data_IF_040862648580
#
_entry.id   IF_040862648580
#
_cell.length_a   1.000
_cell.length_b   1.000
_cell.length_c   1.000
_cell.angle_alpha   90.00
_cell.angle_beta   90.00
_cell.angle_gamma   90.00
#
_symmetry.space_group_name_H-M   'P 1'
#
loop_
_entity.id
_entity.type
_entity.pdbx_description
1 polymer ?
#
# COMPACT_ATOMS: atom_id res chain seq x y z
N UNK A 1 -44.48 -17.24 9.52
CA UNK A 1 -44.24 -15.76 10.42
C UNK A 1 -44.73 -16.69 12.25
N UNK A 2 -45.68 -16.91 12.35
CA UNK A 2 -46.62 -17.94 13.48
C UNK A 2 -45.80 -18.81 13.53
N UNK A 3 -45.73 -20.20 12.97
CA UNK A 3 -44.68 -21.45 13.03
C UNK A 3 -43.70 -21.10 13.98
N UNK A 4 -42.97 -19.39 13.75
CA UNK A 4 -41.59 -18.90 14.29
C UNK A 4 -41.64 -19.05 15.42
N UNK A 5 -42.61 -18.02 15.75
CA UNK A 5 -42.76 -17.81 16.58
C UNK A 5 -43.81 -18.36 18.02
N UNK A 6 -44.36 -19.30 18.03
CA UNK A 6 -44.66 -20.61 18.25
C UNK A 6 -43.46 -21.64 18.85
N UNK A 7 -42.85 -21.44 17.28
CA UNK A 7 -41.66 -22.57 18.21
C UNK A 7 -40.56 -21.61 18.79
N UNK A 8 -41.15 -20.29 18.68
CA UNK A 8 -39.97 -19.94 19.58
C UNK A 8 -40.22 -19.95 21.62
N UNK A 9 -41.86 -19.87 21.36
CA UNK A 9 -42.28 -20.02 22.15
C UNK A 9 -42.11 -21.26 23.27
N UNK A 10 -42.43 -22.72 22.50
CA UNK A 10 -42.33 -23.76 23.08
C UNK A 10 -40.97 -24.23 23.24
N UNK A 11 -39.90 -23.61 22.28
CA UNK A 11 -38.68 -23.73 22.54
C UNK A 11 -38.63 -23.10 24.22
N UNK A 12 -38.72 -21.72 24.50
CA UNK A 12 -38.69 -20.75 25.27
C UNK A 12 -39.19 -21.71 26.73
N UNK A 13 -40.52 -21.94 26.94
CA UNK A 13 -41.24 -23.08 27.88
C UNK A 13 -40.41 -24.02 27.93
N UNK A 14 -39.73 -24.81 26.93
CA UNK A 14 -38.85 -26.09 26.83
C UNK A 14 -37.62 -25.81 28.09
N UNK A 15 -37.22 -24.79 28.09
CA UNK A 15 -36.37 -24.27 28.92
C UNK A 15 -36.79 -24.18 30.25
N UNK A 16 -37.41 -23.41 30.45
CA UNK A 16 -37.91 -23.09 31.62
C UNK A 16 -38.85 -24.58 32.71
N UNK A 17 -38.85 -25.20 31.90
CA UNK A 17 -39.71 -26.53 32.27
C UNK A 17 -38.42 -27.72 32.57
N UNK A 18 -37.03 -27.34 31.48
CA UNK A 18 -35.97 -28.38 31.52
C UNK A 18 -36.35 -29.60 30.83
N UNK A 19 -36.91 -29.55 30.15
CA UNK A 19 -37.43 -30.42 28.76
C UNK A 19 -36.38 -29.96 27.52
N UNK A 20 -35.57 -31.18 27.27
CA UNK A 20 -34.87 -30.79 25.87
C UNK A 20 -35.67 -31.40 24.46
N UNK A 21 -36.68 -32.51 24.71
CA UNK A 21 -37.54 -32.86 23.61
C UNK A 21 -38.17 -31.29 23.52
N UNK A 22 -39.07 -30.91 24.15
CA UNK A 22 -39.99 -29.40 23.91
C UNK A 22 -39.18 -28.19 23.24
N UNK A 23 -37.34 -28.44 23.62
CA UNK A 23 -36.64 -27.69 22.93
C UNK A 23 -36.29 -27.92 21.90
N UNK A 24 -36.14 -29.01 21.25
CA UNK A 24 -35.97 -29.73 20.11
C UNK A 24 -37.38 -29.41 19.22
N UNK A 25 -38.48 -29.18 20.00
CA UNK A 25 -39.80 -29.36 19.49
C UNK A 25 -40.08 -28.39 18.35
N UNK A 26 -39.51 -27.50 19.49
CA UNK A 26 -39.60 -25.49 18.92
C UNK A 26 -38.82 -25.37 18.24
N UNK A 27 -37.32 -25.77 18.07
CA UNK A 27 -36.27 -25.64 16.94
C UNK A 27 -36.18 -26.44 15.70
N UNK A 28 -37.71 -27.35 15.79
CA UNK A 28 -37.91 -28.53 14.45
C UNK A 28 -39.14 -27.37 13.93
N UNK A 29 -39.88 -27.03 14.54
CA UNK A 29 -41.14 -25.55 14.14
C UNK A 29 -40.34 -24.76 13.48
N UNK A 30 -38.81 -24.03 13.79
CA UNK A 30 -38.73 -22.66 13.32
C UNK A 30 -37.78 -23.29 11.75
N UNK A 31 -37.26 -24.36 11.69
CA UNK A 31 -36.90 -24.80 10.04
C UNK A 31 -38.09 -24.67 9.21
N UNK A 32 -39.10 -25.86 9.96
CA UNK A 32 -40.37 -25.89 9.26
C UNK A 32 -40.92 -24.19 8.74
N UNK A 33 -40.95 -23.32 9.47
CA UNK A 33 -40.71 -21.69 8.98
C UNK A 33 -40.14 -21.31 8.36
N UNK A 34 -38.55 -21.87 8.39
CA UNK A 34 -37.75 -21.56 6.84
C UNK A 34 -38.45 -22.02 5.66
N UNK A 35 -38.47 -23.21 5.51
CA UNK A 35 -39.07 -23.94 4.55
C UNK A 35 -39.93 -23.32 3.83
N UNK A 36 -41.02 -23.11 4.70
CA UNK A 36 -42.32 -22.32 4.72
C UNK A 36 -41.78 -21.10 4.11
N UNK A 37 -41.19 -20.29 4.50
CA UNK A 37 -40.98 -18.81 4.01
C UNK A 37 -40.12 -18.65 2.39
N UNK A 38 -39.21 -19.74 1.64
CA UNK A 38 -38.66 -20.34 0.89
C UNK A 38 -39.36 -20.34 -0.67
N UNK A 39 -40.47 -21.48 -0.06
CA UNK A 39 -41.56 -21.65 -0.71
C UNK A 39 -42.20 -20.29 -1.26
N UNK A 40 -42.64 -19.19 -0.15
CA UNK A 40 -43.40 -18.20 -0.46
C UNK A 40 -42.49 -17.16 -1.06
N UNK A 41 -41.05 -17.45 -0.76
CA UNK A 41 -39.85 -16.71 -2.02
C UNK A 41 -40.48 -16.75 -3.21
N UNK A 42 -40.72 -18.54 -3.49
CA UNK A 42 -40.22 -18.74 -5.05
C UNK A 42 -41.70 -18.40 -5.53
N UNK A 43 -43.05 -18.11 -4.68
CA UNK A 43 -44.61 -17.66 -5.08
C UNK A 43 -44.61 -16.16 -5.20
N UNK A 44 -43.50 -15.83 -5.19
CA UNK A 44 -43.26 -14.03 -5.35
C UNK A 44 -44.24 -13.13 -4.10
N UNK A 45 -42.88 -12.69 -3.25
CA UNK A 45 -43.66 -11.68 -1.99
C UNK A 45 -43.16 -10.22 -2.56
N UNK A 46 -44.17 -8.90 -1.82
CA UNK A 46 -44.36 -8.65 -1.95
C UNK A 46 -42.99 -7.96 -1.14
N UNK A 47 -42.50 -6.69 -1.54
CA UNK A 47 -41.10 -6.20 -0.39
C UNK A 47 -41.20 -6.14 1.05
N UNK A 48 -42.73 -5.82 1.49
CA UNK A 48 -42.43 -5.86 2.98
C UNK A 48 -43.20 -6.93 2.98
N UNK A 49 -43.68 -7.77 2.91
CA UNK A 49 -43.98 -9.17 3.27
C UNK A 49 -42.69 -10.06 3.26
N UNK A 50 -41.80 -9.69 2.10
CA UNK A 50 -40.38 -10.07 2.56
C UNK A 50 -39.59 -9.94 3.70
N UNK A 51 -39.60 -8.26 3.66
CA UNK A 51 -38.48 -7.88 4.74
C UNK A 51 -39.12 -8.50 5.82
N UNK A 52 -40.26 -8.53 6.50
CA UNK A 52 -41.24 -8.94 7.79
C UNK A 52 -40.85 -10.44 8.13
N UNK A 53 -41.40 -11.02 7.19
CA UNK A 53 -41.22 -12.68 7.49
C UNK A 53 -39.41 -12.82 7.54
N UNK A 54 -38.33 -12.65 6.85
CA UNK A 54 -36.87 -12.72 7.29
C UNK A 54 -36.61 -12.12 8.39
N UNK A 55 -36.79 -10.75 8.67
CA UNK A 55 -36.57 -10.31 10.01
C UNK A 55 -37.12 -10.44 10.93
N UNK A 56 -38.42 -11.61 10.80
CA UNK A 56 -38.90 -12.05 12.02
C UNK A 56 -38.47 -13.47 12.21
N UNK A 57 -37.77 -14.09 10.97
CA UNK A 57 -37.10 -15.30 11.41
C UNK A 57 -35.67 -15.63 11.75
N UNK A 58 -35.05 -14.16 11.25
CA UNK A 58 -33.69 -13.78 11.45
C UNK A 58 -33.43 -13.91 13.29
N UNK A 59 -34.22 -13.16 13.53
CA UNK A 59 -34.53 -12.52 14.86
C UNK A 59 -35.18 -14.07 15.80
N UNK A 60 -35.99 -14.59 15.25
CA UNK A 60 -36.53 -15.93 15.75
C UNK A 60 -35.00 -16.73 16.12
N UNK A 61 -34.50 -16.90 14.85
CA UNK A 61 -33.22 -17.99 14.79
C UNK A 61 -32.12 -17.56 16.08
N UNK A 62 -31.98 -15.74 16.14
CA UNK A 62 -31.10 -15.56 16.75
C UNK A 62 -31.84 -16.06 18.23
N UNK A 63 -33.00 -15.41 18.35
CA UNK A 63 -33.38 -15.69 19.84
C UNK A 63 -33.20 -17.02 20.64
N UNK A 64 -33.46 -18.19 19.62
CA UNK A 64 -32.87 -19.19 19.56
C UNK A 64 -31.47 -20.10 19.95
N UNK A 65 -30.91 -19.03 19.23
CA UNK A 65 -29.66 -19.51 19.26
C UNK A 65 -29.04 -18.57 20.91
N UNK A 66 -29.22 -18.19 21.08
CA UNK A 66 -29.55 -17.80 22.79
C UNK A 66 -30.27 -18.11 23.85
N UNK A 67 -31.14 -18.56 23.34
CA UNK A 67 -32.01 -19.54 24.72
C UNK A 67 -31.46 -21.06 24.33
N UNK A 68 -30.65 -21.44 23.56
CA UNK A 68 -29.96 -23.23 23.56
C UNK A 68 -28.86 -22.75 24.28
N UNK A 69 -27.67 -21.51 24.63
CA UNK A 69 -26.49 -21.30 25.39
C UNK A 69 -26.77 -22.04 26.57
N UNK A 70 -27.41 -21.80 27.16
CA UNK A 70 -27.86 -22.17 29.11
C UNK A 70 -29.00 -23.55 29.70
N UNK A 71 -29.17 -24.08 28.17
CA UNK A 71 -30.00 -25.36 28.23
C UNK A 71 -29.27 -26.74 28.75
N UNK A 72 -30.26 -27.56 29.89
CA UNK A 72 -29.17 -28.91 30.40
C UNK A 72 -29.38 -29.71 29.26
N UNK A 73 -28.23 -29.87 28.98
CA UNK A 73 -27.64 -31.00 27.84
C UNK A 73 -26.40 -31.22 27.54
N UNK A 74 -25.76 -32.14 26.64
CA UNK A 74 -24.40 -32.33 26.47
C UNK A 74 -24.09 -30.57 25.61
N UNK A 75 -22.75 -30.52 25.85
CA UNK A 75 -22.29 -29.54 25.90
C UNK A 75 -21.52 -29.22 24.56
N UNK A 76 -20.88 -30.28 23.75
CA UNK A 76 -20.89 -30.39 22.70
C UNK A 76 -22.05 -30.12 21.80
N UNK A 77 -23.13 -30.76 21.61
CA UNK A 77 -24.66 -31.05 21.24
C UNK A 77 -25.17 -29.28 21.02
N UNK A 78 -25.19 -28.94 22.63
CA UNK A 78 -25.94 -27.71 22.77
C UNK A 78 -25.47 -26.17 22.12
N UNK A 79 -23.67 -26.66 22.15
CA UNK A 79 -23.51 -25.47 21.47
C UNK A 79 -22.85 -25.80 19.90
N UNK A 80 -23.02 -27.01 19.60
CA UNK A 80 -23.29 -27.03 17.66
C UNK A 80 -24.93 -26.35 17.01
N UNK A 81 -25.83 -26.86 18.21
CA UNK A 81 -26.92 -26.29 17.89
C UNK A 81 -27.35 -24.85 18.23
N UNK A 82 -26.75 -24.51 18.87
CA UNK A 82 -26.46 -23.05 19.07
C UNK A 82 -25.90 -22.18 17.93
N UNK A 83 -24.84 -22.67 17.72
CA UNK A 83 -23.37 -22.02 16.38
C UNK A 83 -24.42 -22.59 15.41
N UNK A 84 -25.50 -23.17 14.90
CA UNK A 84 -25.85 -23.30 13.68
C UNK A 84 -27.11 -22.20 13.87
N UNK A 85 -28.09 -22.66 14.86
CA UNK A 85 -29.16 -21.15 14.61
C UNK A 85 -28.66 -19.90 14.44
N UNK A 86 -27.28 -19.35 15.57
CA UNK A 86 -26.62 -17.89 15.26
C UNK A 86 -26.21 -18.20 13.70
N UNK A 87 -25.42 -18.77 13.36
CA UNK A 87 -24.76 -18.49 11.84
C UNK A 87 -26.07 -18.47 10.75
N UNK A 88 -26.92 -19.36 10.97
CA UNK A 88 -28.40 -19.05 10.18
C UNK A 88 -29.12 -17.95 10.26
N UNK A 89 -29.28 -17.85 11.52
CA UNK A 89 -29.78 -16.10 12.17
C UNK A 89 -29.48 -15.04 11.53
N UNK A 90 -27.85 -14.73 11.24
CA UNK A 90 -27.20 -13.82 10.50
C UNK A 90 -27.36 -13.80 9.21
N UNK A 91 -27.41 -15.40 8.89
CA UNK A 91 -27.58 -15.61 7.18
C UNK A 91 -28.81 -15.01 6.81
N UNK A 92 -30.36 -15.25 7.40
CA UNK A 92 -31.32 -14.73 7.52
C UNK A 92 -31.50 -13.56 7.46
N UNK A 93 -30.72 -12.75 8.34
CA UNK A 93 -30.45 -11.51 8.27
C UNK A 93 -29.95 -10.74 7.23
N UNK A 94 -28.73 -11.06 6.75
CA UNK A 94 -27.76 -11.06 5.34
C UNK A 94 -29.34 -10.77 4.25
N UNK A 95 -29.59 -11.84 3.90
CA UNK A 95 -30.76 -11.90 3.33
C UNK A 95 -31.84 -10.67 3.28
N UNK A 96 -32.41 -10.66 4.71
CA UNK A 96 -33.21 -9.68 4.86
C UNK A 96 -32.70 -8.45 4.36
N UNK A 97 -31.24 -8.11 4.90
CA UNK A 97 -31.10 -6.81 4.18
C UNK A 97 -30.93 -6.92 2.88
N UNK A 98 -30.34 -7.51 2.14
CA UNK A 98 -29.35 -6.95 0.97
C UNK A 98 -30.94 -7.55 -0.40
N UNK A 99 -31.87 -8.49 0.43
CA UNK A 99 -33.10 -8.60 -0.25
C UNK A 99 -34.13 -7.34 0.26
N UNK A 100 -33.82 -6.80 0.77
CA UNK A 100 -34.59 -5.22 1.10
C UNK A 100 -34.24 -4.34 0.16
N UNK A 101 -33.00 -3.89 0.20
CA UNK A 101 -32.11 -3.46 -0.74
C UNK A 101 -32.47 -3.24 -1.93
N UNK A 102 -32.47 -4.45 -2.20
CA UNK A 102 -32.55 -5.07 -4.04
C UNK A 102 -33.95 -4.87 -4.44
N UNK A 103 -34.99 -4.89 -3.43
CA UNK A 103 -36.38 -5.00 -3.69
C UNK A 103 -37.27 -3.60 -3.69
N UNK A 104 -36.38 -2.61 -3.11
CA UNK A 104 -36.67 -0.94 -3.44
C UNK A 104 -36.85 -0.54 -4.60
N UNK A 105 -37.54 0.37 -5.42
CA UNK A 105 -37.57 1.28 -6.63
C UNK A 105 -36.34 2.04 -6.63
N UNK A 106 -35.46 1.48 -6.20
CA UNK A 106 -34.13 2.27 -6.66
C UNK A 106 -33.28 1.71 -7.34
N UNK A 107 -32.59 2.61 -7.93
CA UNK A 107 -31.35 2.25 -9.33
C UNK A 107 -30.58 1.21 -8.47
N UNK A 108 -29.88 0.12 -9.36
CA UNK A 108 -29.11 -1.07 -8.20
C UNK A 108 -28.01 -0.29 -7.30
N UNK A 109 -27.00 0.90 -7.84
CA UNK A 109 -26.23 1.69 -6.60
C UNK A 109 -26.69 2.13 -5.65
N UNK A 110 -28.01 2.35 -5.84
CA UNK A 110 -28.48 3.49 -4.34
C UNK A 110 -28.64 2.06 -3.73
N UNK A 111 -29.35 0.67 -4.18
CA UNK A 111 -28.93 -0.47 -3.27
C UNK A 111 -27.74 -0.77 -2.76
N UNK A 112 -27.04 -1.11 -3.58
CA UNK A 112 -25.68 -1.63 -2.74
C UNK A 112 -25.36 -0.58 -2.00
N UNK A 113 -25.35 1.27 -1.97
CA UNK A 113 -25.40 1.65 -0.68
C UNK A 113 -26.09 1.77 0.42
N UNK A 114 -27.06 1.43 0.29
CA UNK A 114 -28.29 0.99 1.28
C UNK A 114 -27.98 -0.05 2.19
N UNK A 115 -27.55 -1.34 1.12
CA UNK A 115 -27.20 -2.19 1.80
C UNK A 115 -25.94 -2.42 2.83
N UNK A 116 -25.01 -1.63 2.25
CA UNK A 116 -23.16 -1.21 3.05
C UNK A 116 -23.80 -0.53 4.51
N UNK A 117 -24.50 0.82 4.35
CA UNK A 117 -24.78 0.88 5.72
C UNK A 117 -25.71 0.37 6.33
N UNK A 118 -26.31 -0.20 5.90
CA UNK A 118 -27.81 -1.12 7.06
C UNK A 118 -26.66 -2.36 7.48
N UNK A 119 -25.92 -2.97 6.69
CA UNK A 119 -24.45 -3.51 7.06
C UNK A 119 -23.88 -2.77 8.44
N UNK A 120 -23.60 -2.09 8.01
CA UNK A 120 -22.47 -1.17 9.25
C UNK A 120 -23.63 -0.53 10.87
N UNK A 121 -24.59 -0.84 10.49
CA UNK A 121 -25.85 -0.13 11.63
C UNK A 121 -25.98 -1.66 11.96
N UNK A 122 -25.89 -2.47 11.60
CA UNK A 122 -26.11 -3.96 11.89
C UNK A 122 -25.28 -4.42 12.75
N UNK A 123 -23.86 -4.67 12.56
CA UNK A 123 -22.13 -4.53 12.94
C UNK A 123 -22.16 -3.89 14.27
N UNK A 124 -22.57 -2.79 14.48
CA UNK A 124 -22.88 -2.03 15.73
C UNK A 124 -23.55 -2.10 16.38
N UNK A 125 -24.68 -2.37 16.16
CA UNK A 125 -26.04 -3.04 17.03
C UNK A 125 -25.63 -4.75 17.44
N UNK A 126 -25.11 -5.54 16.70
CA UNK A 126 -24.45 -6.91 16.76
C UNK A 126 -23.24 -6.54 18.12
N UNK A 127 -22.71 -5.94 17.68
CA UNK A 127 -21.55 -5.75 18.87
C UNK A 127 -22.22 -4.92 20.28
N UNK A 128 -23.27 -4.24 20.24
CA UNK A 128 -23.46 -3.86 21.03
C UNK A 128 -24.64 -4.85 22.29
N UNK A 129 -25.45 -5.64 21.31
CA UNK A 129 -25.84 -6.45 22.13
C UNK A 129 -25.48 -7.62 22.63
N UNK A 130 -24.32 -8.01 21.61
CA UNK A 130 -22.89 -8.95 22.30
C UNK A 130 -22.56 -9.16 23.60
N UNK A 131 -21.64 -7.17 24.36
CA UNK A 131 -21.77 -6.67 25.30
C UNK A 131 -23.12 -6.53 26.06
N UNK A 132 -23.75 -6.22 26.09
CA UNK A 132 -24.96 -6.75 27.01
C UNK A 132 -25.41 -7.64 27.44
N UNK A 133 -25.46 -8.93 26.71
CA UNK A 133 -25.78 -10.43 26.65
C UNK A 133 -24.60 -10.99 27.32
N UNK A 134 -23.68 -10.82 27.13
CA UNK A 134 -21.83 -11.30 27.04
C UNK A 134 -21.99 -12.57 26.18
N UNK A 135 -22.14 -12.55 24.64
CA UNK A 135 -22.87 -13.26 23.63
C UNK A 135 -21.68 -12.94 23.06
N UNK A 136 -20.32 -14.04 23.25
CA UNK A 136 -18.85 -14.25 22.76
C UNK A 136 -19.17 -14.55 21.04
N UNK A 137 -19.64 -15.58 21.13
CA UNK A 137 -19.92 -15.60 19.37
C UNK A 137 -21.23 -14.94 18.88
N UNK A 138 -21.35 -14.16 18.99
CA UNK A 138 -21.83 -13.15 18.15
C UNK A 138 -21.02 -12.08 18.10
N UNK A 139 -20.00 -12.06 18.77
CA UNK A 139 -18.84 -10.66 18.55
C UNK A 139 -18.45 -10.83 17.25
N UNK A 140 -18.39 -12.20 16.88
CA UNK A 140 -16.93 -12.72 15.91
C UNK A 140 -18.01 -11.77 14.58
N UNK A 141 -19.41 -12.03 14.60
CA UNK A 141 -19.95 -11.36 13.36
C UNK A 141 -19.95 -9.85 12.70
N UNK A 142 -19.28 -8.96 14.14
CA UNK A 142 -19.13 -7.84 13.10
C UNK A 142 -17.88 -7.91 12.26
N UNK A 143 -16.93 -8.95 12.20
CA UNK A 143 -15.93 -8.88 11.26
C UNK A 143 -16.54 -8.99 9.98
N UNK A 144 -17.78 -9.24 9.82
CA UNK A 144 -18.82 -9.12 8.57
C UNK A 144 -18.62 -8.10 7.89
N UNK A 145 -18.64 -6.77 8.47
CA UNK A 145 -18.04 -5.56 7.70
C UNK A 145 -17.11 -5.93 6.35
N UNK A 146 -16.35 -6.31 6.95
CA UNK A 146 -14.57 -6.60 5.97
C UNK A 146 -15.40 -7.47 4.75
N UNK A 147 -15.71 -8.09 4.31
CA UNK A 147 -16.72 -9.05 3.18
C UNK A 147 -17.65 -8.05 2.62
N UNK A 148 -17.98 -7.30 3.33
CA UNK A 148 -19.56 -5.94 2.86
C UNK A 148 -18.83 -5.14 2.63
N UNK A 149 -17.67 -4.05 3.08
CA UNK A 149 -16.83 -3.38 2.40
C UNK A 149 -16.08 -3.92 1.04
N UNK A 150 -15.52 -5.13 1.05
CA UNK A 150 -14.71 -5.49 -0.18
C UNK A 150 -15.66 -5.36 -1.40
N UNK A 151 -16.94 -6.59 -1.13
CA UNK A 151 -17.66 -6.38 -2.22
C UNK A 151 -18.44 -5.00 -2.64
N UNK A 152 -18.52 -4.11 -1.42
CA UNK A 152 -19.10 -2.61 -2.33
C UNK A 152 -17.94 -2.10 -3.04
N UNK A 153 -16.64 -2.23 -2.51
CA UNK A 153 -15.55 -1.63 -3.36
C UNK A 153 -15.35 -2.42 -4.94
N UNK A 154 -15.36 -3.77 -4.87
CA UNK A 154 -15.45 -4.42 -6.08
C UNK A 154 -16.68 -4.20 -6.91
N UNK A 155 -18.08 -3.93 -6.62
CA UNK A 155 -19.10 -3.58 -7.41
C UNK A 155 -18.53 -2.03 -7.59
N UNK A 156 -18.57 -1.32 -7.08
CA UNK A 156 -17.73 0.30 -7.23
C UNK A 156 -17.05 0.43 -8.82
N UNK A 157 -16.17 -1.03 -8.75
CA UNK A 157 -14.65 -1.02 -9.19
C UNK A 157 -15.10 -1.52 -10.81
N UNK A 158 -16.17 -2.43 -11.17
CA UNK A 158 -16.83 -3.14 -12.07
C UNK A 158 -17.61 -2.21 -12.69
N UNK A 159 -18.53 -1.77 -11.80
CA UNK A 159 -20.18 -1.04 -12.56
C UNK A 159 -20.11 0.44 -12.47
N UNK A 160 -18.79 1.27 -11.69
CA UNK A 160 -18.65 2.51 -11.68
C UNK A 160 -17.65 2.76 -12.52
N UNK A 161 -17.42 3.80 -13.26
CA UNK A 161 -16.18 4.93 -13.82
C UNK A 161 -15.45 4.63 -13.05
N UNK A 162 -16.20 5.97 -11.39
CA UNK A 162 -15.13 6.67 -10.62
C UNK A 162 -15.71 6.13 -8.97
N UNK A 163 -14.50 5.58 -8.39
CA UNK A 163 -15.34 5.62 -7.01
C UNK A 163 -16.38 6.37 -6.41
N UNK A 164 -15.92 8.01 -6.61
CA UNK A 164 -16.53 9.19 -6.31
C UNK A 164 -17.74 9.77 -7.11
N UNK A 165 -17.84 9.10 -8.13
CA UNK A 165 -18.81 9.32 -9.52
C UNK A 165 -20.50 9.36 -8.79
N UNK A 166 -20.63 8.45 -7.95
CA UNK A 166 -22.03 8.27 -7.67
C UNK A 166 -22.75 9.51 -6.66
N UNK A 167 -21.70 9.88 -6.43
CA UNK A 167 -22.03 11.44 -5.75
C UNK A 167 -22.12 11.24 -4.05
N UNK A 168 -23.19 12.08 -3.44
CA UNK A 168 -23.62 11.87 -1.91
C UNK A 168 -24.06 10.52 -1.33
N UNK A 169 -24.20 9.19 -2.38
CA UNK A 169 -24.07 7.63 -1.68
C UNK A 169 -22.95 7.44 -0.98
N UNK A 170 -21.50 7.70 -1.84
CA UNK A 170 -20.40 7.92 -0.93
C UNK A 170 -20.10 8.17 -0.06
N UNK A 171 -20.73 9.29 0.94
CA UNK A 171 -20.74 9.59 2.12
C UNK A 171 -21.31 7.84 3.19
N UNK A 172 -21.69 6.82 2.56
CA UNK A 172 -21.73 5.97 3.33
C UNK A 172 -19.87 5.61 4.10
N UNK A 173 -18.95 5.73 3.19
CA UNK A 173 -17.72 5.53 3.38
C UNK A 173 -17.13 6.10 4.83
N UNK A 174 -17.98 7.78 4.66
CA UNK A 174 -17.19 8.29 5.77
C UNK A 174 -18.26 7.55 6.93
N UNK A 175 -19.29 6.86 6.94
CA UNK A 175 -19.46 6.21 8.09
C UNK A 175 -18.77 4.76 8.22
N UNK A 176 -18.85 4.20 7.63
CA UNK A 176 -18.01 2.60 7.33
C UNK A 176 -16.82 2.85 7.46
N UNK A 177 -15.77 3.14 7.34
CA UNK A 177 -14.46 3.68 7.35
C UNK A 177 -14.12 4.02 9.23
N UNK A 178 -14.49 4.92 9.47
CA UNK A 178 -14.49 4.85 10.96
C UNK A 178 -14.63 3.83 11.89
N UNK A 179 -16.31 3.35 11.44
CA UNK A 179 -16.64 1.76 11.95
C UNK A 179 -15.45 0.74 12.12
N UNK A 180 -14.95 0.81 11.27
CA UNK A 180 -14.15 -0.44 10.66
C UNK A 180 -13.26 -0.04 11.67
N UNK A 181 -12.47 0.72 11.62
CA UNK A 181 -11.19 1.63 12.16
C UNK A 181 -11.46 1.08 14.13
N UNK A 182 -12.27 1.79 14.13
CA UNK A 182 -12.85 1.71 16.01
C UNK A 182 -13.10 0.31 16.20
N UNK A 183 -13.68 -0.16 15.57
CA UNK A 183 -13.77 -2.19 15.66
C UNK A 183 -12.55 -2.64 15.80
N UNK A 184 -11.34 -2.52 14.61
CA UNK A 184 -10.32 -2.87 14.70
C UNK A 184 -9.31 -2.71 15.59
N UNK A 185 -9.38 -1.06 16.58
CA UNK A 185 -9.01 -0.19 17.97
C UNK A 185 -9.60 -1.14 18.57
N UNK A 186 -11.24 -1.65 18.90
CA UNK A 186 -11.57 -2.24 20.27
C UNK A 186 -11.89 -3.47 20.39
N UNK A 187 -11.42 -4.25 19.34
CA UNK A 187 -11.79 -5.61 19.10
C UNK A 187 -11.15 -6.64 18.68
N UNK A 188 -9.78 -5.94 18.03
CA UNK A 188 -8.55 -6.87 17.54
C UNK A 188 -7.65 -7.56 18.77
N UNK A 189 -8.15 -7.34 19.90
CA UNK A 189 -7.51 -8.35 20.80
C UNK A 189 -8.34 -9.25 21.32
N UNK A 190 -9.63 -9.37 20.47
CA UNK A 190 -10.91 -10.54 20.90
C UNK A 190 -10.41 -11.50 20.01
N UNK A 191 -9.80 -11.68 18.97
CA UNK A 191 -9.35 -12.39 18.19
C UNK A 191 -8.32 -13.71 18.36
N UNK A 192 -8.81 -14.90 18.54
CA UNK A 192 -7.92 -15.84 19.21
C UNK A 192 -6.32 -15.79 18.45
N UNK A 193 -6.55 -15.57 16.75
CA UNK A 193 -5.31 -15.86 16.07
C UNK A 193 -5.05 -14.77 15.40
N UNK A 194 -3.63 -14.19 15.92
CA UNK A 194 -2.96 -13.18 15.76
C UNK A 194 -2.58 -12.66 13.70
N UNK A 195 -2.72 -14.09 13.61
CA UNK A 195 -2.66 -13.38 11.77
C UNK A 195 -3.84 -13.62 11.40
N UNK A 196 -4.87 -13.80 11.85
CA UNK A 196 -6.47 -13.16 11.64
C UNK A 196 -6.44 -11.59 11.83
N UNK A 197 -5.60 -11.32 13.05
CA UNK A 197 -6.09 -9.39 13.42
C UNK A 197 -4.98 -8.94 12.42
N UNK A 198 -3.55 -9.39 12.28
CA UNK A 198 -3.16 -9.05 11.00
C UNK A 198 -3.69 -8.57 9.55
N UNK A 199 -4.37 -10.01 9.15
CA UNK A 199 -5.17 -9.79 8.04
C UNK A 199 -5.94 -8.92 7.99
N UNK A 200 -7.14 -8.23 8.85
CA UNK A 200 -7.57 -7.41 9.06
C UNK A 200 -6.90 -6.15 9.04
N UNK A 201 -6.41 -6.00 9.64
CA UNK A 201 -5.31 -4.79 9.64
C UNK A 201 -4.56 -4.41 8.05
N UNK A 202 -3.88 -5.17 7.39
CA UNK A 202 -3.34 -5.58 6.27
C UNK A 202 -4.68 -5.32 4.82
N UNK A 203 -6.01 -5.89 5.59
CA UNK A 203 -6.68 -5.69 4.17
C UNK A 203 -7.79 -4.55 4.14
N UNK A 204 -7.73 -3.83 5.53
CA UNK A 204 -8.49 -2.07 5.58
C UNK A 204 -7.53 -1.87 5.03
N UNK A 205 -5.98 -1.76 4.85
CA UNK A 205 -5.21 -0.73 4.62
C UNK A 205 -4.75 -0.71 2.72
N UNK A 206 -5.41 -2.15 2.57
CA UNK A 206 -5.25 -2.38 0.92
C UNK A 206 -5.93 -1.67 0.59
N UNK A 207 -7.37 -1.54 1.25
CA UNK A 207 -8.72 -1.67 0.46
C UNK A 207 -9.07 0.04 0.37
N UNK A 208 -8.70 0.67 1.75
CA UNK A 208 -8.12 2.55 1.39
C UNK A 208 -7.51 2.52 0.26
N UNK A 209 -6.06 2.04 0.01
CA UNK A 209 -5.16 2.60 -0.57
C UNK A 209 -5.55 1.40 -1.92
N UNK A 210 -6.03 1.08 -2.48
CA UNK A 210 -7.06 0.39 -3.66
C UNK A 210 -7.61 1.29 -4.19
N UNK A 211 -8.69 1.44 -3.15
CA UNK A 211 -9.80 2.89 -3.33
C UNK A 211 -8.97 4.22 -4.01
N UNK A 212 -8.14 4.78 -3.11
CA UNK A 212 -7.42 6.12 -3.42
C UNK A 212 -6.45 5.85 -5.05
N UNK A 213 -5.96 4.35 -4.43
CA UNK A 213 -4.83 4.33 -5.91
C UNK A 213 -5.81 4.27 -7.09
N UNK A 214 -7.39 3.32 -7.44
CA UNK A 214 -7.85 3.36 -8.22
C UNK A 214 -8.28 4.83 -8.77
N UNK A 215 -8.89 5.74 -7.84
CA UNK A 215 -9.01 6.91 -8.31
C UNK A 215 -8.27 7.92 -8.71
N UNK A 216 -6.86 7.91 -8.26
CA UNK A 216 -5.64 8.79 -8.87
C UNK A 216 -5.60 8.09 -10.20
N UNK A 217 -5.49 7.31 -10.20
CA UNK A 217 -5.03 5.88 -11.57
C UNK A 217 -6.45 6.79 -12.65
N UNK A 218 -7.64 6.46 -12.54
CA UNK A 218 -8.81 6.67 -13.11
C UNK A 218 -8.68 8.42 -13.40
N UNK A 219 -8.32 8.90 -12.61
CA UNK A 219 -8.17 10.69 -12.89
C UNK A 219 -7.32 11.13 -13.71
N UNK A 220 -5.86 10.07 -13.84
CA UNK A 220 -4.16 10.58 -14.45
C UNK A 220 -4.59 10.21 -15.50
N UNK A 221 -5.57 8.65 -16.10
CA UNK A 221 -6.03 8.46 -17.54
C UNK A 221 -6.59 9.31 -18.18
N UNK A 222 -7.42 10.17 -17.71
CA UNK A 222 -8.51 10.74 -18.26
C UNK A 222 -7.40 12.65 -18.57
N UNK A 223 -6.14 12.40 -18.54
CA UNK A 223 -5.91 14.15 -18.30
C UNK A 223 -6.11 14.16 -19.81
N UNK A 224 -5.80 15.66 -20.32
CA UNK A 224 -5.56 15.54 -21.82
C UNK A 224 -4.54 15.23 -22.66
N UNK A 225 -4.61 15.06 -23.81
CA UNK A 225 -3.61 14.52 -24.50
C UNK A 225 -2.04 15.55 -24.29
N UNK A 226 -0.89 14.55 -24.45
CA UNK A 226 0.23 15.48 -23.93
C UNK A 226 0.50 16.16 -22.68
N UNK A 227 -0.41 15.20 -21.49
CA UNK A 227 0.02 15.40 -20.17
C UNK A 227 0.55 14.26 -19.37
N UNK A 228 1.15 13.48 -19.94
CA UNK A 228 1.96 11.69 -20.02
C UNK A 228 2.73 11.80 -18.72
N UNK A 229 3.69 13.35 -18.41
CA UNK A 229 4.57 13.06 -17.22
C UNK A 229 3.53 13.73 -16.18
N UNK A 230 2.68 14.79 -16.05
CA UNK A 230 2.03 14.64 -15.15
C UNK A 230 1.24 13.41 -14.75
N UNK A 231 0.56 12.84 -15.33
CA UNK A 231 0.26 11.36 -15.22
C UNK A 231 0.93 10.54 -14.23
N UNK A 232 1.95 10.51 -14.79
CA UNK A 232 3.08 10.03 -14.14
C UNK A 232 3.80 10.54 -12.76
N UNK A 233 3.72 11.61 -13.33
CA UNK A 233 4.08 12.32 -11.67
C UNK A 233 3.44 12.00 -10.50
N UNK A 234 1.69 12.51 -11.01
CA UNK A 234 1.00 12.27 -9.77
C UNK A 234 0.67 10.77 -9.42
N UNK A 235 1.01 9.45 -10.05
CA UNK A 235 1.16 8.69 -10.00
C UNK A 235 2.29 8.32 -8.87
N UNK A 236 3.37 8.45 -9.41
CA UNK A 236 4.50 8.53 -8.48
C UNK A 236 4.54 9.42 -7.02
N UNK A 237 4.00 10.38 -7.40
CA UNK A 237 3.36 11.17 -6.26
C UNK A 237 2.24 10.59 -5.25
N UNK A 238 1.57 10.23 -5.92
CA UNK A 238 0.59 9.13 -4.66
C UNK A 238 1.37 7.97 -3.71
N UNK A 239 1.65 6.83 -4.63
CA UNK A 239 2.63 6.15 -4.14
C UNK A 239 3.72 6.68 -2.62
N UNK A 240 4.45 7.55 -3.23
CA UNK A 240 5.33 8.07 -2.69
C UNK A 240 4.70 8.65 -1.20
N UNK A 241 3.53 9.44 -1.39
CA UNK A 241 2.81 9.65 -0.40
C UNK A 241 2.40 8.64 0.83
N UNK A 242 1.75 7.85 0.09
CA UNK A 242 1.51 6.92 1.17
C UNK A 242 2.26 6.07 1.70
N UNK A 243 3.57 5.62 0.82
CA UNK A 243 4.68 5.00 1.85
C UNK A 243 4.76 6.77 2.99
N UNK A 244 5.41 7.65 2.94
CA UNK A 244 6.03 9.02 3.51
C UNK A 244 4.95 8.87 4.54
N UNK A 245 4.16 8.84 4.26
CA UNK A 245 2.89 9.37 5.08
C UNK A 245 2.49 8.02 6.14
N UNK A 246 2.93 6.97 5.99
CA UNK A 246 3.24 5.53 6.89
C UNK A 246 3.92 5.77 7.50
N UNK A 247 5.25 5.99 6.85
CA UNK A 247 6.77 6.13 8.20
C UNK A 247 6.57 7.53 8.86
N UNK A 248 5.87 8.79 8.59
CA UNK A 248 5.73 9.76 9.36
C UNK A 248 4.52 9.19 10.60
N UNK A 249 3.24 8.50 10.20
CA UNK A 249 2.69 7.86 11.21
C UNK A 249 2.91 7.10 12.09
N UNK A 250 4.08 6.30 12.00
CA UNK A 250 5.05 5.62 12.64
C UNK A 250 6.00 6.18 13.15
N UNK A 251 6.30 7.03 12.74
CA UNK A 251 7.16 8.12 13.19
C UNK A 251 6.64 8.75 14.98
N UNK A 252 5.40 9.10 14.61
CA UNK A 252 4.36 9.60 15.13
C UNK A 252 3.79 9.74 16.56
N UNK A 253 4.10 7.95 16.32
CA UNK A 253 3.67 6.80 17.36
C UNK A 253 2.03 6.33 16.77
N UNK A 254 1.31 6.94 15.69
CA UNK A 254 0.24 6.86 15.63
C UNK A 254 -0.30 5.22 15.83
N UNK A 255 -1.40 4.91 16.16
CA UNK A 255 -2.34 4.04 15.73
C UNK A 255 -2.91 4.07 14.80
N UNK A 256 -3.03 2.80 13.35
CA UNK A 256 -2.26 1.39 14.13
C UNK A 256 -0.96 0.90 13.99
N UNK A 257 -0.37 2.05 13.21
CA UNK A 257 0.69 2.02 12.53
C UNK A 257 2.16 1.27 13.32
N UNK A 258 1.90 2.01 14.83
CA UNK A 258 3.12 2.04 15.80
C UNK A 258 3.03 0.35 16.70
N UNK A 259 1.49 -0.25 16.59
CA UNK A 259 1.35 -1.37 16.91
C UNK A 259 2.01 -2.67 16.50
N UNK A 260 1.64 -2.29 14.87
CA UNK A 260 2.01 -3.42 13.76
C UNK A 260 2.92 -2.89 12.60
N UNK A 261 3.86 -1.90 14.00
CA UNK A 261 5.47 -1.64 13.13
C UNK A 261 5.99 -2.33 11.92
N UNK A 262 6.24 -3.48 11.69
CA UNK A 262 7.10 -4.32 10.74
C UNK A 262 6.07 -4.70 9.59
N UNK A 263 4.48 -4.39 9.84
CA UNK A 263 3.82 -5.07 9.09
C UNK A 263 3.20 -4.20 8.21
N UNK A 264 3.18 -2.68 8.90
CA UNK A 264 2.84 -1.67 8.22
C UNK A 264 3.98 -0.81 7.38
N UNK A 265 4.92 -1.06 8.13
CA UNK A 265 6.37 -0.15 7.68
C UNK A 265 6.87 -1.09 6.76
N UNK A 266 7.01 -2.01 6.26
CA UNK A 266 7.96 -3.06 5.30
C UNK A 266 6.94 -3.51 3.99
N UNK A 267 5.99 -4.58 5.05
CA UNK A 267 5.06 -6.12 4.14
C UNK A 267 4.04 -4.95 3.50
N UNK A 268 3.05 -4.52 4.06
CA UNK A 268 1.83 -3.50 3.65
C UNK A 268 2.72 -2.79 2.27
N UNK A 269 3.47 -2.01 2.62
CA UNK A 269 4.59 -1.24 1.54
C UNK A 269 5.19 -1.47 0.49
N UNK A 270 5.70 -2.65 0.45
CA UNK A 270 6.88 -3.91 -0.25
C UNK A 270 5.86 -3.74 -1.63
N UNK A 271 4.83 -4.00 -2.34
CA UNK A 271 4.37 -3.76 -3.41
C UNK A 271 4.33 -2.52 -3.94
N UNK A 272 4.06 -1.53 -2.89
CA UNK A 272 3.62 -0.08 -3.31
C UNK A 272 5.31 -0.06 -4.00
N UNK A 273 6.27 -0.27 -3.08
CA UNK A 273 7.51 0.39 -3.28
C UNK A 273 7.97 -0.13 -4.64
N UNK A 274 7.36 -1.54 -4.78
CA UNK A 274 8.23 -2.12 -5.93
C UNK A 274 7.43 -1.41 -7.21
N UNK A 275 6.42 -1.14 -7.41
CA UNK A 275 5.28 0.09 -8.34
C UNK A 275 6.40 1.58 -8.24
N UNK A 276 5.98 1.82 -7.59
CA UNK A 276 7.47 3.02 -7.22
C UNK A 276 8.44 3.11 -8.04
N UNK A 277 9.19 2.07 -7.70
CA UNK A 277 10.75 2.12 -8.02
C UNK A 277 10.59 1.44 -9.46
N UNK A 278 9.36 0.46 -10.46
CA UNK A 278 9.08 0.50 -11.82
C UNK A 278 8.51 1.89 -12.03
N UNK A 279 7.87 2.62 -11.85
CA UNK A 279 7.50 4.13 -12.37
C UNK A 279 8.65 5.13 -12.61
N UNK A 280 9.76 4.94 -11.45
CA UNK A 280 10.61 5.29 -11.51
C UNK A 280 12.11 4.97 -12.52
N UNK A 281 11.83 3.58 -13.05
CA UNK A 281 12.61 3.31 -14.01
C UNK A 281 11.84 3.76 -15.41
N UNK A 282 10.78 3.34 -15.72
CA UNK A 282 9.80 3.94 -16.53
C UNK A 282 9.74 5.57 -17.04
N UNK A 283 9.45 6.25 -16.12
CA UNK A 283 9.39 7.59 -16.40
C UNK A 283 10.45 8.35 -16.79
N UNK A 284 11.63 8.36 -16.23
CA UNK A 284 13.18 8.79 -16.79
C UNK A 284 13.36 8.19 -18.74
N UNK A 285 12.63 7.44 -18.98
CA UNK A 285 12.15 7.38 -21.11
C UNK A 285 11.13 9.00 -21.25
N UNK A 286 10.80 9.59 -20.52
CA UNK A 286 9.80 10.65 -21.33
C UNK A 286 10.28 11.83 -20.94
N UNK A 287 9.90 12.68 -21.88
CA UNK A 287 10.80 13.85 -22.68
C UNK A 287 10.64 15.11 -21.27
N UNK A 288 9.70 14.73 -20.36
CA UNK A 288 9.31 15.74 -19.37
C UNK A 288 8.54 17.02 -20.24
N UNK A 289 8.49 16.89 -21.13
CA UNK A 289 7.71 18.13 -21.20
C UNK A 289 6.00 18.31 -21.65
N UNK A 290 5.29 18.64 -21.17
CA UNK A 290 3.50 18.90 -21.04
C UNK A 290 3.18 19.93 -22.02
N UNK A 291 2.22 19.86 -23.23
CA UNK A 291 1.65 20.98 -23.65
C UNK A 291 0.99 21.92 -22.29
N UNK A 292 1.48 23.04 -22.77
CA UNK A 292 1.06 24.65 -22.37
C UNK A 292 1.78 24.48 -20.93
N UNK A 293 2.44 24.33 -20.78
CA UNK A 293 3.43 23.74 -19.17
C UNK A 293 5.06 24.61 -20.14
N UNK A 294 5.31 25.46 -18.91
CA UNK A 294 6.18 25.98 -19.93
C UNK A 294 7.83 24.77 -18.43
N UNK A 295 8.93 24.50 -19.47
CA UNK A 295 9.65 23.22 -18.94
C UNK A 295 10.28 24.48 -17.93
N UNK A 296 10.47 23.56 -16.53
CA UNK A 296 11.69 24.33 -15.79
C UNK A 296 12.49 23.21 -15.14
N UNK A 297 13.58 22.73 -15.34
CA UNK A 297 14.51 21.79 -15.35
C UNK A 297 14.02 22.05 -13.01
N UNK A 298 14.24 20.40 -13.07
CA UNK A 298 13.65 20.22 -11.77
C UNK A 298 12.31 20.33 -10.95
N UNK A 299 11.76 21.50 -11.77
CA UNK A 299 10.05 21.55 -11.57
C UNK A 299 9.38 21.31 -12.44
N UNK A 300 9.36 19.98 -12.28
CA UNK A 300 8.31 19.55 -13.83
C UNK A 300 7.52 18.51 -12.63
N UNK A 301 6.25 17.99 -13.13
CA UNK A 301 5.79 16.81 -12.33
C UNK A 301 6.20 15.83 -12.19
N UNK A 302 6.93 15.74 -13.46
CA UNK A 302 7.65 13.91 -13.61
C UNK A 302 9.12 14.06 -12.48
N UNK A 303 9.76 14.90 -12.54
CA UNK A 303 10.92 15.57 -11.68
C UNK A 303 10.24 15.42 -10.29
N UNK A 304 9.38 16.20 -9.93
CA UNK A 304 8.78 16.05 -8.22
C UNK A 304 8.20 14.85 -8.65
N UNK A 305 8.23 13.82 -9.02
CA UNK A 305 7.25 12.43 -8.41
C UNK A 305 8.33 11.53 -8.51
N UNK A 306 9.50 12.04 -9.19
CA UNK A 306 10.81 10.84 -9.11
C UNK A 306 11.69 11.34 -7.60
N UNK A 307 11.77 12.84 -7.61
CA UNK A 307 12.30 12.96 -6.78
C UNK A 307 11.62 12.73 -4.75
N UNK A 308 9.98 12.44 -4.65
CA UNK A 308 9.54 11.92 -3.71
C UNK A 308 9.77 10.49 -3.96
N UNK A 309 9.50 9.72 -5.08
CA UNK A 309 9.50 8.31 -5.08
C UNK A 309 10.72 8.10 -4.55
N UNK A 310 12.20 8.41 -4.99
CA UNK A 310 13.27 8.13 -4.59
C UNK A 310 13.23 8.21 -3.00
N UNK A 311 12.74 9.43 -2.33
CA UNK A 311 12.77 9.96 -0.90
C UNK A 311 12.11 8.60 -0.27
N UNK A 312 11.02 8.05 -0.95
CA UNK A 312 10.02 7.09 0.17
C UNK A 312 10.66 5.99 -0.14
N UNK A 313 11.52 5.43 -1.20
CA UNK A 313 12.33 4.32 -1.31
C UNK A 313 13.37 4.49 -0.57
N UNK A 314 14.22 5.28 0.02
CA UNK A 314 15.35 5.47 0.43
C UNK A 314 14.52 5.10 2.53
N UNK A 315 13.66 5.82 2.28
CA UNK A 315 12.91 6.10 3.56
C UNK A 315 12.60 4.79 4.35
N UNK A 316 12.15 3.96 3.18
CA UNK A 316 11.85 2.72 2.95
C UNK A 316 12.95 1.66 3.69
N UNK A 317 14.26 1.62 2.56
CA UNK A 317 15.28 0.91 3.12
C UNK A 317 16.03 1.32 4.55
N UNK A 318 15.92 3.10 4.62
CA UNK A 318 16.57 3.15 6.04
C UNK A 318 15.28 2.20 7.13
N UNK A 319 13.96 2.44 7.24
CA UNK A 319 13.26 1.96 7.88
C UNK A 319 13.78 0.14 8.36
N UNK A 320 13.34 -0.39 6.85
CA UNK A 320 13.99 -1.82 7.02
C UNK A 320 15.55 -2.41 7.31
N UNK A 321 16.48 -1.65 7.15
CA UNK A 321 17.52 -1.75 7.73
C UNK A 321 17.34 -1.58 9.09
N UNK A 322 16.90 -0.78 9.95
CA UNK A 322 16.69 -0.65 11.11
C UNK A 322 16.05 -1.46 12.23
N UNK A 323 14.98 -2.12 11.39
CA UNK A 323 13.54 -2.80 12.10
C UNK A 323 14.01 -4.52 11.73
N UNK A 324 15.00 -4.67 10.68
CA UNK A 324 15.03 -6.25 10.31
C UNK A 324 16.48 -6.32 10.70
N UNK A 325 17.43 -6.90 11.83
CA UNK A 325 18.45 -6.82 11.74
C UNK A 325 19.43 -7.98 10.51
N UNK A 326 18.27 -9.08 10.22
CA UNK A 326 18.97 -10.24 8.94
C UNK A 326 19.30 -9.35 8.05
N UNK A 327 18.66 -8.27 7.40
CA UNK A 327 18.85 -7.40 5.88
C UNK A 327 20.00 -6.24 6.25
N UNK A 328 20.03 -6.17 7.66
CA UNK A 328 20.86 -4.82 8.13
C UNK A 328 22.19 -4.54 6.97
N UNK A 329 22.91 -5.61 7.62
CA UNK A 329 24.29 -5.18 6.71
C UNK A 329 24.32 -5.38 5.31
N UNK A 330 23.47 -6.09 4.11
CA UNK A 330 23.16 -5.90 3.13
C UNK A 330 22.75 -4.20 3.15
N UNK A 331 21.74 -3.93 3.33
CA UNK A 331 21.17 -2.73 3.51
C UNK A 331 21.64 -1.54 3.61
N UNK A 332 23.02 -1.22 4.63
CA UNK A 332 24.32 -0.82 4.74
C UNK A 332 24.91 0.15 3.74
N UNK A 333 25.29 -1.24 2.71
CA UNK A 333 26.23 -0.82 1.56
C UNK A 333 25.07 -0.87 0.45
N UNK A 334 23.95 -1.92 0.67
CA UNK A 334 23.16 -1.73 -0.80
C UNK A 334 22.38 -0.15 -1.15
N UNK A 335 22.11 0.25 -0.21
CA UNK A 335 20.96 1.32 0.03
C UNK A 335 21.88 3.14 -0.32
N UNK A 336 22.99 3.15 -0.05
CA UNK A 336 23.98 4.37 -0.26
C UNK A 336 24.06 3.77 -2.34
N UNK A 337 24.44 2.96 -2.27
CA UNK A 337 24.60 2.53 -3.66
C UNK A 337 23.59 2.79 -4.61
N UNK A 338 22.11 2.13 -4.30
CA UNK A 338 21.21 2.43 -4.96
C UNK A 338 20.61 4.12 -4.62
N UNK A 339 20.79 4.40 -3.71
CA UNK A 339 20.81 5.96 -3.79
C UNK A 339 21.61 7.04 -5.03
N UNK A 340 23.02 6.58 -5.04
CA UNK A 340 23.51 6.88 -6.21
C UNK A 340 23.31 6.49 -7.62
N UNK A 341 23.28 4.87 -7.75
CA UNK A 341 22.79 5.02 -9.22
C UNK A 341 21.93 5.81 -9.63
N UNK A 342 20.48 5.58 -8.71
CA UNK A 342 19.07 6.31 -8.83
C UNK A 342 19.54 7.80 -9.08
N UNK A 343 19.71 8.69 -8.47
CA UNK A 343 20.55 10.24 -8.63
C UNK A 343 21.14 9.92 -9.89
N UNK A 344 21.95 9.16 -10.20
CA UNK A 344 23.16 9.31 -11.43
C UNK A 344 21.93 9.11 -12.42
N UNK A 345 21.50 7.94 -12.59
CA UNK A 345 20.17 8.03 -13.81
C UNK A 345 19.09 8.55 -13.68
N UNK A 346 18.64 9.07 -12.72
CA UNK A 346 17.75 10.63 -13.15
C UNK A 346 18.67 11.80 -13.26
N UNK A 347 19.58 11.98 -12.72
CA UNK A 347 20.15 12.97 -12.64
C UNK A 347 20.78 13.21 -14.22
N UNK A 348 21.07 12.72 -14.95
CA UNK A 348 21.54 12.53 -16.55
C UNK A 348 19.95 12.54 -17.90
N UNK A 349 19.24 11.96 -16.99
CA UNK A 349 17.76 12.56 -17.48
C UNK A 349 17.31 13.32 -17.65
N UNK A 350 17.69 14.17 -16.28
CA UNK A 350 17.10 15.55 -16.16
C UNK A 350 18.09 16.90 -17.16
N UNK A 351 19.19 16.45 -17.18
CA UNK A 351 20.12 17.04 -17.99
C UNK A 351 19.67 17.03 -19.67
N UNK A 352 19.88 15.76 -19.58
CA UNK A 352 19.20 15.35 -21.32
C UNK A 352 17.75 15.50 -21.36
N UNK A 353 16.72 15.92 -20.86
CA UNK A 353 15.78 16.54 -20.75
C UNK A 353 15.14 17.91 -20.87
N UNK A 354 16.37 18.47 -19.91
CA UNK A 354 16.70 20.10 -20.50
C UNK A 354 17.61 20.48 -21.66
N UNK A 355 18.72 20.13 -21.71
CA UNK A 355 19.25 19.92 -23.10
C UNK A 355 18.22 20.10 -24.36
N UNK A 356 17.16 18.77 -24.28
CA UNK A 356 16.41 18.61 -25.12
C UNK A 356 15.51 20.12 -25.69
N UNK A 357 15.00 20.47 -24.47
CA UNK A 357 14.07 21.36 -24.51
C UNK A 357 14.55 22.60 -25.27
N UNK A 358 15.92 23.15 -24.34
CA UNK A 358 16.23 24.37 -24.74
C UNK A 358 17.22 24.21 -25.85
N UNK A 359 17.54 23.25 -26.64
CA UNK A 359 18.52 22.90 -27.50
C UNK A 359 17.18 22.70 -29.14
N UNK A 360 16.05 22.77 -29.01
CA UNK A 360 14.93 22.08 -29.65
C UNK A 360 15.55 20.76 -30.46
N UNK A 361 16.28 20.04 -29.37
CA UNK A 361 16.35 18.81 -30.19
C UNK A 361 15.34 17.54 -29.74
N UNK A 362 14.67 16.36 -30.52
CA UNK A 362 13.75 15.99 -30.72
C UNK A 362 14.08 15.08 -29.42
N UNK A 363 13.31 14.59 -29.11
CA UNK A 363 13.09 13.20 -28.33
C UNK A 363 12.99 11.71 -29.19
N UNK A 364 14.20 11.90 -29.58
CA UNK A 364 14.77 10.46 -30.17
C UNK A 364 16.10 9.87 -30.02
N UNK A 365 15.63 8.67 -29.69
CA UNK A 365 17.16 8.23 -29.25
C UNK A 365 18.30 8.38 -30.05
N UNK A 366 18.40 8.23 -31.56
CA UNK A 366 19.14 8.85 -32.57
C UNK A 366 19.40 9.79 -32.74
N UNK A 367 18.74 11.06 -32.61
CA UNK A 367 18.91 12.77 -32.20
C UNK A 367 19.05 12.85 -31.17
N UNK A 368 19.03 12.08 -29.97
CA UNK A 368 19.62 12.98 -28.78
C UNK A 368 21.23 12.30 -28.89
N UNK A 369 21.24 11.01 -29.25
CA UNK A 369 22.92 10.44 -29.09
C UNK A 369 23.61 11.02 -30.09
N UNK A 370 22.99 11.51 -31.15
CA UNK A 370 23.59 12.20 -32.07
C UNK A 370 23.94 13.30 -32.17
N UNK A 371 23.59 13.68 -31.48
CA UNK A 371 23.77 15.52 -30.76
C UNK A 371 25.24 15.47 -30.12
N UNK A 372 26.06 16.56 -30.47
CA UNK A 372 27.46 16.93 -30.13
C UNK A 372 27.35 17.82 -28.78
N UNK A 373 26.26 18.39 -28.83
CA UNK A 373 25.66 19.46 -27.27
C UNK A 373 25.75 18.68 -26.57
N UNK A 374 24.91 17.80 -26.22
CA UNK A 374 24.57 16.09 -25.23
C UNK A 374 25.84 15.80 -25.06
N UNK A 375 26.90 15.21 -26.11
CA UNK A 375 27.65 14.52 -25.74
C UNK A 375 28.80 15.35 -24.86
N UNK A 376 29.03 16.28 -25.67
CA UNK A 376 29.60 17.42 -24.95
C UNK A 376 29.55 17.61 -23.23
N UNK A 377 28.20 17.96 -23.14
CA UNK A 377 27.57 18.22 -21.77
C UNK A 377 28.15 17.41 -20.91
N UNK A 378 27.39 16.07 -21.24
CA UNK A 378 27.56 14.68 -20.54
C UNK A 378 29.10 14.38 -20.02
N UNK A 379 29.95 14.88 -21.04
CA UNK A 379 31.85 14.31 -20.83
C UNK A 379 32.23 15.29 -19.76
N UNK A 380 31.51 16.80 -19.85
CA UNK A 380 31.74 17.71 -18.71
C UNK A 380 31.46 17.67 -17.39
N UNK A 381 29.78 17.05 -17.58
CA UNK A 381 28.98 16.97 -15.92
C UNK A 381 29.72 15.02 -15.54
N UNK A 382 30.15 14.47 -16.32
CA UNK A 382 30.58 13.62 -15.57
C UNK A 382 32.52 13.96 -14.89
N UNK A 383 32.99 14.51 -16.50
CA UNK A 383 34.46 15.05 -15.47
C UNK A 383 34.41 15.84 -14.07
N UNK A 384 33.43 16.80 -14.27
CA UNK A 384 32.38 17.23 -12.76
C UNK A 384 32.66 16.74 -11.61
N UNK A 385 31.68 15.67 -11.69
CA UNK A 385 31.24 14.85 -10.66
C UNK A 385 32.30 14.12 -10.42
N UNK A 386 33.02 13.29 -11.50
CA UNK A 386 34.58 12.78 -11.01
C UNK A 386 35.19 13.54 -10.15
N UNK A 387 35.59 14.95 -10.56
CA UNK A 387 36.41 15.06 -9.28
C UNK A 387 35.87 16.00 -8.25
N UNK A 388 34.43 16.34 -7.74
CA UNK A 388 33.56 16.71 -6.79
C UNK A 388 33.65 14.88 -6.32
N UNK A 389 33.65 13.86 -6.40
CA UNK A 389 33.74 12.68 -5.80
C UNK A 389 35.26 12.33 -4.82
N UNK A 390 36.11 12.69 -6.09
CA UNK A 390 37.29 12.75 -5.95
C UNK A 390 38.28 13.70 -4.81
N UNK A 391 37.64 15.19 -4.71
CA UNK A 391 37.86 15.52 -3.60
C UNK A 391 37.13 15.55 -2.59
N UNK A 392 35.72 15.35 -2.36
CA UNK A 392 34.94 15.18 -0.99
C UNK A 392 35.45 14.16 -0.41
N UNK A 393 36.36 12.41 -1.31
CA UNK A 393 36.49 11.40 -0.98
C UNK A 393 37.91 11.94 -0.01
N UNK A 394 39.24 12.48 -0.48
CA UNK A 394 40.20 13.06 -0.10
C UNK A 394 40.04 13.76 1.40
N UNK A 395 39.37 14.57 1.38
CA UNK A 395 38.65 15.33 2.71
C UNK A 395 37.85 14.31 3.44
N UNK A 396 37.45 13.89 3.19
CA UNK A 396 36.37 12.72 4.45
C UNK A 396 37.28 11.25 4.58
N UNK A 397 38.47 11.02 4.25
CA UNK A 397 39.38 9.76 4.09
C UNK A 397 38.75 8.72 3.33
N UNK A 398 38.10 8.70 2.79
CA UNK A 398 36.96 7.25 1.80
C UNK A 398 37.77 6.82 0.83
N UNK A 399 38.35 6.33 0.86
CA UNK A 399 39.62 5.85 -0.08
C UNK A 399 38.32 4.48 -1.26
N UNK A 400 37.32 4.21 -0.97
CA UNK A 400 36.56 3.48 -1.58
C UNK A 400 35.82 4.49 -2.25
N UNK A 401 35.54 5.26 -2.00
CA UNK A 401 34.37 6.54 -3.09
C UNK A 401 35.82 7.05 -3.65
N UNK A 402 36.73 7.10 -3.75
CA UNK A 402 38.06 8.08 -4.61
C UNK A 402 37.91 7.07 -5.65
N UNK A 403 38.04 6.17 -5.24
CA UNK A 403 38.48 4.69 -6.62
C UNK A 403 37.08 5.21 -7.53
N UNK A 404 35.68 5.37 -6.98
CA UNK A 404 35.07 5.00 -7.62
C UNK A 404 34.96 7.09 -8.52
N UNK A 405 34.98 8.49 -7.92
CA UNK A 405 35.69 9.08 -8.91
C UNK A 405 36.50 8.99 -9.52
N UNK A 406 37.87 8.30 -9.65
CA UNK A 406 38.35 7.85 -10.34
C UNK A 406 38.05 6.78 -11.57
N UNK A 407 37.59 5.63 -11.37
CA UNK A 407 36.90 4.99 -12.54
C UNK A 407 36.32 5.62 -13.34
N UNK A 408 35.47 6.54 -12.95
CA UNK A 408 34.16 7.53 -13.59
C UNK A 408 35.23 8.58 -14.20
N UNK A 409 36.04 9.21 -13.72
CA UNK A 409 37.04 9.47 -14.22
C UNK A 409 38.03 8.80 -15.81
N UNK A 410 38.09 7.88 -15.30
CA UNK A 410 38.46 6.70 -16.82
C UNK A 410 37.31 6.84 -17.78
N UNK A 411 36.36 6.55 -17.52
CA UNK A 411 35.24 6.06 -18.34
C UNK A 411 35.07 7.41 -19.39
N UNK A 412 35.40 8.71 -18.61
CA UNK A 412 34.83 9.90 -19.47
C UNK A 412 36.07 10.01 -20.90
N UNK A 413 37.40 9.69 -20.26
CA UNK A 413 38.65 9.27 -20.23
C UNK A 413 38.32 8.31 -22.00
N UNK A 414 38.27 7.32 -21.47
CA UNK A 414 37.74 6.74 -23.11
C UNK A 414 36.52 7.24 -23.80
N UNK A 415 35.82 7.71 -23.45
CA UNK A 415 34.58 8.11 -23.91
C UNK A 415 34.81 9.20 -24.85
N UNK A 416 35.66 10.43 -24.57
CA UNK A 416 36.30 10.91 -25.14
C UNK A 416 37.02 10.85 -26.39
N UNK A 417 37.87 9.85 -26.20
CA UNK A 417 38.94 8.76 -26.78
C UNK A 417 38.41 8.49 -27.49
N UNK A 418 36.97 7.86 -27.35
CA UNK A 418 36.20 7.19 -28.61
C UNK A 418 34.98 8.02 -29.71
N UNK A 419 34.78 8.83 -28.84
CA UNK A 419 34.13 9.91 -29.21
C UNK A 419 34.10 11.10 -30.44
N UNK A 420 34.93 11.50 -29.65
CA UNK A 420 35.73 12.71 -30.31
C UNK A 420 36.85 12.21 -31.00
N UNK A 421 37.71 11.23 -31.03
CA UNK A 421 38.77 11.00 -31.89
C UNK A 421 38.04 10.62 -33.41
N UNK A 422 36.86 10.03 -32.99
CA UNK A 422 35.81 9.84 -34.11
C UNK A 422 35.35 10.27 -35.01
N UNK A 423 34.92 11.54 -34.70
CA UNK A 423 34.30 12.76 -34.70
C UNK A 423 34.87 14.21 -35.15
N UNK A 424 35.81 13.82 -34.66
CA UNK A 424 36.83 15.34 -35.09
C UNK A 424 38.01 15.30 -35.86
N UNK A 425 38.60 16.07 -36.05
CA UNK A 425 39.99 16.04 -37.17
C UNK A 425 41.18 15.64 -36.08
N UNK A 426 42.21 15.72 -36.40
CA UNK A 426 43.14 15.57 -35.92
C UNK A 426 43.97 16.52 -34.74
N UNK A 427 43.38 17.90 -35.15
CA UNK A 427 44.23 18.70 -34.14
C UNK A 427 42.66 18.84 -32.90
N UNK A 428 41.41 18.80 -33.03
CA UNK A 428 40.83 18.65 -32.53
C UNK A 428 40.80 17.64 -30.95
N UNK A 429 41.82 16.41 -31.62
CA UNK A 429 42.01 14.89 -30.86
C UNK A 429 43.39 15.46 -29.95
N UNK A 430 44.17 16.13 -30.38
CA UNK A 430 45.28 16.64 -29.80
C UNK A 430 45.26 18.02 -28.80
N UNK A 431 43.99 18.75 -28.91
CA UNK A 431 43.77 19.59 -27.55
C UNK A 431 42.61 18.91 -26.84
N UNK A 432 42.02 17.60 -26.99
CA UNK A 432 41.28 16.71 -26.13
C UNK A 432 42.44 15.88 -25.03
N UNK A 433 43.14 15.72 -26.02
CA UNK A 433 44.43 14.80 -25.18
C UNK A 433 44.78 15.96 -24.13
N UNK A 434 45.50 17.12 -24.77
CA UNK A 434 46.29 17.87 -23.26
C UNK A 434 45.17 18.41 -22.63
N UNK A 435 43.71 18.41 -22.85
CA UNK A 435 43.11 19.38 -21.99
C UNK A 435 42.60 17.82 -20.76
N UNK A 436 42.42 16.67 -21.28
CA UNK A 436 42.15 15.19 -20.41
C UNK A 436 44.07 15.49 -19.22
N UNK A 437 45.20 15.36 -19.88
CA UNK A 437 46.36 15.41 -19.58
C UNK A 437 46.13 16.56 -18.35
N UNK A 438 45.92 17.84 -18.29
CA UNK A 438 45.69 18.65 -17.59
C UNK A 438 44.89 18.84 -16.58
N UNK A 439 43.71 18.15 -16.76
CA UNK A 439 42.81 17.70 -15.70
C UNK A 439 42.86 16.34 -14.77
N UNK A 440 44.14 15.18 -15.30
CA UNK A 440 44.50 14.27 -14.78
C UNK A 440 45.72 15.05 -13.95
N UNK A 441 46.18 15.92 -14.26
CA UNK A 441 47.39 16.74 -13.45
C UNK A 441 46.57 17.26 -12.28
N UNK A 442 45.73 17.93 -12.23
CA UNK A 442 44.86 18.82 -11.37
C UNK A 442 44.19 18.20 -10.37
N UNK A 443 43.62 16.93 -10.68
CA UNK A 443 43.01 15.71 -9.89
C UNK A 443 44.36 15.49 -9.18
N UNK A 444 45.47 15.06 -9.04
CA UNK A 444 46.49 14.71 -8.95
C UNK A 444 47.73 15.09 -7.84
N UNK A 445 47.39 16.43 -8.11
CA UNK A 445 47.74 17.49 -7.12
C UNK A 445 46.92 17.88 -6.04
N UNK A 446 45.62 17.89 -6.73
CA UNK A 446 44.42 18.63 -5.49
C UNK A 446 43.53 17.51 -4.70
N UNK A 447 43.61 15.99 -4.83
CA UNK A 447 42.66 15.12 -4.62
C UNK A 447 44.07 13.91 -4.53
N UNK A 448 44.97 13.84 -3.47
CA UNK A 448 45.60 12.94 -3.35
C UNK A 448 45.09 11.92 -2.92
N UNK A 449 45.43 10.48 -3.23
CA UNK A 449 44.77 9.25 -2.57
C UNK A 449 44.98 9.41 -1.07
N UNK A 450 43.60 9.00 -0.02
CA UNK A 450 43.75 8.64 1.42
C UNK A 450 44.13 7.90 1.94
N UNK A 451 45.74 8.21 2.66
CA UNK A 451 45.90 7.28 3.13
C UNK A 451 45.04 5.95 4.07
N UNK A 452 45.89 4.99 3.87
CA UNK A 452 45.13 3.46 4.64
C UNK A 452 44.98 3.96 6.12
N UNK A 453 43.84 3.48 7.04
CA UNK A 453 43.89 3.13 8.13
C UNK A 453 44.78 2.51 9.07
N UNK A 454 45.80 3.31 9.61
CA UNK A 454 46.85 2.04 10.53
C UNK A 454 46.00 1.42 11.45
N UNK A 455 45.35 0.34 10.94
CA UNK A 455 44.71 -0.87 12.53
C UNK A 455 45.68 -1.06 13.57
N UNK A 456 45.69 -0.58 14.28
CA UNK A 456 46.02 0.05 15.72
C UNK A 456 47.41 -1.18 15.49
N UNK A 457 49.09 -1.05 15.46
CA UNK A 457 49.93 -1.83 15.65
C UNK A 457 49.99 -1.38 17.27
N UNK A 458 49.75 -2.76 17.81
CA UNK A 458 49.47 -2.94 19.31
C UNK A 458 50.92 -2.55 19.95
N UNK A 459 51.37 -2.23 21.14
CA UNK A 459 52.83 -1.66 21.20
C UNK A 459 53.53 -2.57 21.67
N UNK A 460 54.55 -2.81 20.94
CA UNK A 460 55.62 -4.27 21.40
C UNK A 460 56.58 -3.53 22.32
N UNK A 461 56.26 -3.73 23.66
CA UNK A 461 57.02 -3.73 24.96
C UNK A 461 58.11 -4.30 24.51
N UNK A 462 59.13 -4.48 23.97
CA UNK A 462 60.27 -5.44 23.90
C UNK A 462 61.42 -4.99 24.92
N UNK A 463 61.68 -6.12 25.38
CA UNK A 463 62.57 -6.41 26.25
C UNK A 463 63.71 -5.52 26.31
N UNK A 464 63.71 -4.55 27.62
CA UNK A 464 65.32 -4.53 28.11
C UNK A 464 65.32 -5.62 28.71
N UNK A 465 66.45 -6.24 28.34
CA UNK A 465 67.63 -7.28 28.85
C UNK A 465 68.78 -6.40 28.73
N UNK A 466 69.52 -6.17 30.13
CA UNK A 466 70.64 -5.80 29.68
C UNK A 466 70.95 -6.83 31.08
N UNK A 467 71.33 -7.63 31.19
CA UNK A 467 72.51 -8.74 31.49
C UNK A 467 73.93 -8.02 32.04
N UNK A 468 74.56 -8.16 33.27
CA UNK A 468 75.74 -8.19 33.65
C UNK A 468 76.43 -9.22 32.65
#
# INVERSE_FOLDING_TARGET
MAWALEGLGILWLGREQKQIRMSLSGSGLLVLALASALVALGAGMTTLSFTLVFAVLALTWLAVAFLWRDLESDAAFRLVVSRSFLAGGILLWLVCLLGFAGRLPLDYGYGAFLALALLTLSVVLWRWVAQRLAWLELRYSIWLLWPGMLAMLMFQLVDLDSLLSFGWPNLVWLLTLPVAYWLLKREAGSLPLLRLQQGLHLSLFWMVVFALGYEVFWRTMRLPWGMDEWQLGLQMGFLSLIILATHGALRKGCWPFAEHRQLYGAIALAPLAALALLLLLVGNVFDGVSIGWRYLPLLNPLEEGAGFALLALVTMGLFVRREYPQFAALLKQALPLFTLAMLFWWGNGAVLRALAYYADIAWRADTLWGSRMVQTTFALLWMLIALIVMVLSTRRGQREVWFGGAALLGIVIVKLMLVDSARGGGLARAIAFIGVAILVLIVGYFSPLPPKAVRGKEPNVASERGNV
#
